data_IF_566284883921
#
_entry.id   IF_566284883921
#
_cell.length_a   1.000
_cell.length_b   1.000
_cell.length_c   1.000
_cell.angle_alpha   90.00
_cell.angle_beta   90.00
_cell.angle_gamma   90.00
#
_symmetry.space_group_name_H-M   'P 1'
#
loop_
_entity.id
_entity.type
_entity.pdbx_description
1 polymer ?
#
# COMPACT_ATOMS: atom_id res chain seq x y z
N UNK A 1 -5.27 19.28 4.20
CA UNK A 1 -4.88 17.99 5.19
C UNK A 1 -4.28 17.24 4.48
N UNK A 2 -3.29 15.74 4.72
CA UNK A 2 -2.71 14.58 4.06
C UNK A 2 -4.02 13.68 3.99
N UNK A 3 -3.96 13.04 2.84
CA UNK A 3 -5.15 11.93 2.90
C UNK A 3 -5.45 11.29 3.66
N UNK A 4 -4.08 10.44 4.01
CA UNK A 4 -3.92 9.37 5.51
C UNK A 4 -5.17 10.11 6.39
N UNK A 5 -4.73 11.82 6.66
CA UNK A 5 -5.15 12.17 8.39
C UNK A 5 -7.05 12.59 7.90
N UNK A 6 -7.13 12.75 6.23
CA UNK A 6 -8.73 12.90 6.34
C UNK A 6 -9.53 11.40 6.53
N UNK A 7 -8.70 10.43 6.57
CA UNK A 7 -8.89 8.67 6.67
C UNK A 7 -8.96 8.33 7.81
N UNK A 8 -8.16 8.76 8.78
CA UNK A 8 -8.01 8.61 10.65
C UNK A 8 -9.36 9.50 11.18
N UNK A 9 -9.31 10.65 10.41
CA UNK A 9 -10.45 11.59 11.19
C UNK A 9 -11.84 11.08 10.80
N UNK A 10 -12.15 10.43 9.28
CA UNK A 10 -13.41 9.60 9.33
C UNK A 10 -13.67 8.60 9.51
N UNK A 11 -12.48 7.94 9.77
CA UNK A 11 -12.67 6.29 11.06
C UNK A 11 -13.12 6.37 12.00
N UNK A 12 -12.46 7.54 12.89
CA UNK A 12 -12.69 7.94 14.17
C UNK A 12 -14.28 8.65 13.96
N UNK A 13 -15.10 9.32 13.32
CA UNK A 13 -16.42 9.60 13.45
C UNK A 13 -17.19 8.68 13.27
N UNK A 14 -17.13 7.86 12.23
CA UNK A 14 -17.80 6.66 12.01
C UNK A 14 -17.61 5.65 13.43
N UNK A 15 -16.87 5.19 13.97
CA UNK A 15 -16.72 4.28 15.27
C UNK A 15 -17.57 5.19 16.24
N UNK A 16 -16.97 6.88 16.24
CA UNK A 16 -18.73 7.40 17.29
C UNK A 16 -19.57 7.29 17.33
N UNK A 17 -20.28 7.79 15.91
CA UNK A 17 -21.67 7.12 15.24
C UNK A 17 -22.02 6.12 15.73
N UNK A 18 -21.08 5.26 15.08
CA UNK A 18 -21.65 3.52 15.33
C UNK A 18 -21.62 3.16 16.77
N UNK A 19 -20.68 3.80 17.76
CA UNK A 19 -20.87 3.34 19.63
C UNK A 19 -22.08 4.52 19.73
N UNK A 20 -22.11 5.60 19.78
CA UNK A 20 -23.81 6.26 19.95
C UNK A 20 -25.05 5.64 19.50
N UNK A 21 -24.97 5.28 18.16
CA UNK A 21 -26.58 4.39 17.44
C UNK A 21 -26.23 3.36 18.25
N UNK A 22 -25.28 2.52 19.14
CA UNK A 22 -25.45 1.35 19.76
C UNK A 22 -26.23 1.17 21.00
N UNK A 23 -25.76 2.54 21.78
CA UNK A 23 -26.07 3.53 23.11
C UNK A 23 -27.91 3.45 22.78
N UNK A 24 -28.08 4.04 21.66
CA UNK A 24 -29.17 4.47 21.30
C UNK A 24 -30.48 3.45 21.09
N UNK A 25 -30.01 2.50 20.65
CA UNK A 25 -30.20 0.93 19.99
C UNK A 25 -30.82 0.26 21.71
N UNK A 26 -29.46 0.64 22.15
CA UNK A 26 -29.87 -0.29 23.85
C UNK A 26 -30.49 0.09 24.77
N UNK A 27 -30.69 1.29 24.83
CA UNK A 27 -31.88 2.45 25.43
C UNK A 27 -33.27 2.23 24.91
N UNK A 28 -33.34 2.33 23.87
CA UNK A 28 -34.09 1.94 23.21
C UNK A 28 -35.16 0.24 23.17
N UNK A 29 -34.31 -0.44 23.31
CA UNK A 29 -34.93 -2.35 22.69
C UNK A 29 -34.80 -2.60 24.27
N UNK A 30 -33.74 -2.12 25.26
CA UNK A 30 -33.38 -3.11 26.52
C UNK A 30 -33.79 -2.28 27.58
N UNK A 31 -34.21 -1.17 27.30
CA UNK A 31 -34.54 0.02 28.53
C UNK A 31 -33.42 -0.06 29.24
N UNK A 32 -32.13 0.34 29.07
CA UNK A 32 -30.70 0.69 29.43
C UNK A 32 -30.67 1.86 29.40
N UNK A 33 -30.00 2.43 31.06
CA UNK A 33 -30.13 4.20 31.05
C UNK A 33 -29.04 4.31 30.19
N UNK A 34 -29.08 5.67 30.05
CA UNK A 34 -27.87 6.49 29.29
C UNK A 34 -26.81 7.05 30.28
N UNK A 35 -26.23 6.12 30.78
CA UNK A 35 -25.27 6.86 32.20
C UNK A 35 -23.55 7.26 31.33
N UNK A 36 -23.77 8.54 31.91
CA UNK A 36 -22.62 8.95 31.73
C UNK A 36 -21.17 8.78 31.73
N UNK A 37 -21.25 7.70 32.74
CA UNK A 37 -20.19 7.11 33.08
C UNK A 37 -19.51 6.36 32.05
N UNK A 38 -20.00 5.43 31.50
CA UNK A 38 -20.57 4.45 30.31
C UNK A 38 -20.20 5.16 28.86
N UNK A 39 -20.86 6.43 28.59
CA UNK A 39 -20.42 6.84 27.72
C UNK A 39 -19.18 7.85 27.67
N UNK A 40 -18.38 8.39 28.42
CA UNK A 40 -17.27 8.88 28.88
C UNK A 40 -15.84 7.94 28.67
N UNK A 41 -16.76 6.32 29.28
CA UNK A 41 -15.23 4.52 29.21
C UNK A 41 -15.27 4.81 27.84
N UNK A 42 -16.61 4.89 27.23
CA UNK A 42 -16.92 4.52 25.60
C UNK A 42 -15.95 5.35 24.45
N UNK A 43 -15.85 6.63 24.86
CA UNK A 43 -15.68 7.26 23.81
C UNK A 43 -13.90 7.24 24.10
N UNK A 44 -13.61 7.50 25.71
CA UNK A 44 -11.88 7.28 25.69
C UNK A 44 -11.28 6.33 25.37
N UNK A 45 -12.17 4.89 25.50
CA UNK A 45 -11.57 3.48 24.46
C UNK A 45 -11.80 3.70 23.00
N UNK A 46 -12.87 4.33 22.38
CA UNK A 46 -12.69 4.62 20.92
C UNK A 46 -11.50 5.53 20.65
N UNK A 47 -10.88 6.80 21.29
CA UNK A 47 -10.14 7.29 21.29
C UNK A 47 -8.54 6.81 21.25
N UNK A 48 -8.73 5.97 22.43
CA UNK A 48 -7.12 5.27 22.45
C UNK A 48 -6.99 4.17 21.54
N UNK A 49 -8.11 3.58 21.01
CA UNK A 49 -7.93 2.34 20.07
C UNK A 49 -7.92 3.18 18.76
N UNK A 50 -8.46 3.94 18.45
CA UNK A 50 -8.10 4.44 17.12
C UNK A 50 -6.62 5.25 17.14
N UNK A 51 -6.14 5.93 18.40
CA UNK A 51 -4.62 6.12 18.10
C UNK A 51 -4.31 4.66 17.89
N UNK A 52 -3.95 4.11 18.85
CA UNK A 52 -3.20 2.91 18.89
C UNK A 52 -3.05 2.41 17.41
N UNK A 53 -4.02 2.31 16.56
CA UNK A 53 -4.50 1.09 15.64
C UNK A 53 -3.64 2.19 14.24
N UNK A 54 -4.17 3.53 14.44
CA UNK A 54 -3.35 4.27 13.29
C UNK A 54 -2.34 4.81 13.60
N UNK A 55 -1.41 5.17 14.77
CA UNK A 55 -0.43 5.09 14.81
C UNK A 55 0.61 3.63 14.36
N UNK A 56 0.42 2.65 14.88
CA UNK A 56 0.83 1.37 14.25
C UNK A 56 0.87 1.40 12.84
N UNK A 57 -0.56 1.62 12.31
CA UNK A 57 -0.92 1.66 10.37
C UNK A 57 0.16 2.91 10.08
N UNK A 58 -0.03 3.98 10.87
CA UNK A 58 1.43 4.97 9.56
C UNK A 58 2.63 4.68 10.28
N UNK A 59 2.89 3.99 11.43
CA UNK A 59 3.97 3.87 11.22
C UNK A 59 4.89 2.57 10.32
N UNK A 60 3.93 1.65 10.08
CA UNK A 60 4.01 0.72 9.10
C UNK A 60 3.96 1.50 7.87
N UNK A 61 2.96 1.80 7.16
CA UNK A 61 2.76 2.46 5.87
C UNK A 61 3.64 3.76 5.44
N UNK A 62 3.93 4.76 6.46
CA UNK A 62 4.81 5.80 5.77
C UNK A 62 6.01 5.59 5.10
N UNK A 63 6.67 4.70 6.19
CA UNK A 63 8.13 4.84 5.17
C UNK A 63 8.39 3.99 3.74
N UNK A 64 6.61 3.29 3.52
CA UNK A 64 6.38 2.48 2.12
C UNK A 64 6.22 3.58 1.46
N UNK A 65 5.26 4.28 1.44
CA UNK A 65 4.70 5.78 0.88
C UNK A 65 5.74 6.74 0.54
N UNK A 66 6.08 7.27 1.63
CA UNK A 66 7.62 7.97 1.56
C UNK A 66 8.70 7.47 0.51
N UNK A 67 9.11 6.20 0.66
CA UNK A 67 9.93 5.39 -0.20
C UNK A 67 9.52 5.26 -1.87
N UNK A 68 8.18 5.07 -2.02
CA UNK A 68 7.95 4.58 -3.63
C UNK A 68 7.79 5.90 -4.18
N UNK A 69 7.25 6.95 -3.59
CA UNK A 69 7.61 8.49 -4.23
C UNK A 69 8.95 9.36 -3.81
N UNK A 70 9.54 8.17 -3.08
CA UNK A 70 10.91 9.41 -3.26
C UNK A 70 11.98 9.10 -4.66
N UNK A 71 12.93 9.83 -5.06
CA UNK A 71 14.28 9.41 -5.92
C UNK A 71 15.29 8.06 -5.50
N UNK A 72 14.89 7.61 -4.55
CA UNK A 72 16.07 7.11 -4.21
C UNK A 72 16.08 6.21 -4.76
N UNK A 73 17.36 5.18 -5.58
CA UNK A 73 17.89 4.61 -6.86
C UNK A 73 17.90 3.34 -6.03
N UNK A 74 18.54 2.78 -4.42
CA UNK A 74 18.56 1.52 -3.83
C UNK A 74 16.94 0.97 -4.00
N UNK A 75 17.55 -0.58 -3.70
CA UNK A 75 15.93 -1.88 -3.32
C UNK A 75 15.48 -1.16 -2.51
N UNK A 76 14.12 -1.62 -2.49
CA UNK A 76 13.31 -1.22 -0.88
C UNK A 76 13.96 -2.77 -0.17
N UNK A 77 14.18 -1.94 1.28
CA UNK A 77 14.87 -3.14 2.41
C UNK A 77 13.69 -3.70 3.36
N UNK A 78 12.38 -3.58 2.92
CA UNK A 78 11.10 -3.55 4.10
C UNK A 78 10.81 -5.12 4.08
N UNK A 79 10.26 -5.76 5.20
CA UNK A 79 10.14 -7.46 5.84
C UNK A 79 9.86 -8.06 4.41
N UNK A 80 8.81 -7.56 3.86
CA UNK A 80 7.45 -8.27 2.87
C UNK A 80 8.25 -7.72 1.71
N UNK A 81 9.06 -7.64 1.55
CA UNK A 81 9.55 -7.48 -0.08
C UNK A 81 9.80 -8.95 -0.60
N UNK A 82 9.86 -9.14 -1.97
CA UNK A 82 10.16 -10.37 -2.84
C UNK A 82 10.94 -9.15 -4.07
N UNK A 83 11.93 -10.00 -3.88
CA UNK A 83 12.61 -9.28 -5.24
C UNK A 83 13.11 -11.24 -6.40
N UNK A 84 12.56 -10.16 -7.15
CA UNK A 84 12.63 -11.02 -8.34
C UNK A 84 13.62 -10.97 -9.71
N UNK A 85 14.88 -11.36 -10.39
CA UNK A 85 15.47 -10.88 -11.73
C UNK A 85 14.74 -11.83 -12.48
N UNK A 86 14.15 -10.84 -13.70
CA UNK A 86 14.20 -11.06 -14.87
C UNK A 86 14.90 -10.75 -16.23
N UNK A 87 15.72 -12.39 -16.59
CA UNK A 87 17.05 -12.24 -17.49
C UNK A 87 16.04 -11.02 -19.25
N UNK A 88 16.83 -10.74 -19.45
CA UNK A 88 16.50 -9.42 -20.85
C UNK A 88 17.72 -10.57 -22.07
N UNK A 89 16.66 -11.42 -22.56
CA UNK A 89 17.63 -11.98 -23.36
C UNK A 89 17.81 -10.82 -25.05
N UNK A 90 17.11 -9.78 -25.21
CA UNK A 90 17.22 -9.30 -26.09
C UNK A 90 17.63 -7.60 -26.27
N UNK A 91 18.64 -7.85 -27.16
CA UNK A 91 18.89 -6.22 -27.48
C UNK A 91 18.30 -5.18 -28.23
N UNK A 92 16.65 -5.45 -28.07
CA UNK A 92 15.86 -4.40 -28.57
C UNK A 92 14.71 -3.91 -27.23
N UNK A 93 15.46 -4.28 -26.29
CA UNK A 93 14.09 -3.41 -24.95
C UNK A 93 14.40 -2.66 -24.86
N UNK A 94 13.47 -1.95 -24.43
CA UNK A 94 13.14 -0.30 -24.15
C UNK A 94 12.53 -0.37 -23.09
N UNK A 95 13.74 0.85 -22.25
CA UNK A 95 12.75 1.05 -20.70
C UNK A 95 11.48 1.87 -20.68
N UNK A 96 11.96 2.63 -22.09
CA UNK A 96 10.29 3.84 -22.46
C UNK A 96 9.41 2.70 -22.52
N UNK A 97 9.44 1.24 -23.19
CA UNK A 97 8.14 0.67 -24.07
C UNK A 97 7.28 0.16 -23.04
N UNK A 98 8.81 -0.48 -22.01
CA UNK A 98 8.00 -1.05 -20.50
C UNK A 98 7.50 -0.05 -20.08
N UNK A 99 7.81 1.13 -19.57
CA UNK A 99 6.90 2.86 -19.23
C UNK A 99 5.49 2.34 -19.37
N UNK A 100 5.53 2.60 -20.92
CA UNK A 100 4.49 2.70 -21.45
C UNK A 100 3.41 1.63 -21.39
N UNK A 101 3.85 0.96 -20.90
CA UNK A 101 3.16 -0.81 -21.49
C UNK A 101 2.16 -0.71 -19.89
N UNK A 102 3.27 -0.25 -18.46
CA UNK A 102 3.05 -0.08 -17.08
C UNK A 102 2.13 1.00 -16.81
N UNK A 103 2.04 1.91 -17.21
CA UNK A 103 1.60 3.15 -16.95
C UNK A 103 -0.12 2.78 -17.30
N UNK A 104 -0.48 1.71 -17.94
CA UNK A 104 -1.62 1.30 -18.26
C UNK A 104 -2.54 0.54 -17.38
N UNK A 105 -1.41 -0.16 -16.50
CA UNK A 105 -2.50 -0.96 -15.30
C UNK A 105 -2.23 -0.48 -13.61
N UNK A 106 -0.49 0.22 -13.45
CA UNK A 106 -0.17 0.56 -12.90
C UNK A 106 -0.07 2.57 -12.45
N UNK A 107 0.23 3.22 -11.19
CA UNK A 107 0.20 4.08 -11.23
C UNK A 107 2.15 3.81 -10.65
N UNK A 108 2.44 5.17 -11.71
CA UNK A 108 3.89 4.87 -11.83
C UNK A 108 4.06 6.47 -10.76
N UNK A 109 5.06 6.09 -10.13
CA UNK A 109 4.82 7.42 -8.75
C UNK A 109 6.22 7.88 -8.94
N UNK A 110 7.43 7.43 -9.45
CA UNK A 110 8.83 7.98 -9.95
C UNK A 110 9.36 6.81 -11.03
N UNK A 111 10.34 7.59 -11.74
CA UNK A 111 10.96 7.72 -13.41
C UNK A 111 12.15 8.22 -13.46
N UNK A 112 13.55 7.40 -13.47
CA UNK A 112 14.91 7.96 -13.75
C UNK A 112 14.96 7.39 -14.76
N UNK A 113 14.90 8.38 -16.15
CA UNK A 113 15.92 7.37 -17.31
C UNK A 113 17.25 6.90 -17.11
N UNK A 114 17.87 7.93 -16.46
CA UNK A 114 19.42 7.84 -16.12
C UNK A 114 20.02 6.83 -15.33
N UNK A 115 19.40 6.75 -14.41
CA UNK A 115 19.89 5.05 -13.40
C UNK A 115 18.93 3.77 -14.10
N UNK A 116 17.63 4.61 -15.08
CA UNK A 116 16.33 3.53 -15.74
C UNK A 116 15.87 2.67 -14.35
N UNK A 117 15.49 3.24 -13.50
CA UNK A 117 14.90 2.84 -12.26
C UNK A 117 13.53 3.44 -12.47
N UNK A 118 12.41 2.76 -12.20
CA UNK A 118 10.99 3.01 -11.82
C UNK A 118 10.18 2.43 -11.08
N UNK A 119 9.49 3.24 -10.02
CA UNK A 119 8.84 2.72 -8.74
C UNK A 119 7.11 2.98 -9.74
N UNK A 120 6.04 1.93 -9.20
CA UNK A 120 5.02 2.06 -9.04
C UNK A 120 4.31 1.56 -7.99
N UNK A 121 3.25 1.56 -8.45
CA UNK A 121 1.79 1.11 -7.36
C UNK A 121 0.52 0.57 -7.92
N UNK A 122 0.19 -0.41 -7.40
CA UNK A 122 -1.66 -0.58 -7.87
C UNK A 122 -2.27 0.61 -7.33
N UNK A 123 -3.09 0.75 -8.45
CA UNK A 123 -4.21 2.04 -8.23
C UNK A 123 -5.02 1.48 -6.99
N UNK A 124 -5.50 2.42 -6.22
CA UNK A 124 -6.11 2.27 -4.90
C UNK A 124 -7.39 1.71 -5.05
N UNK A 125 -7.88 0.31 -4.17
CA UNK A 125 -8.99 -0.24 -4.78
C UNK A 125 -9.52 -0.14 -3.11
N UNK A 126 -10.85 -0.20 -2.82
CA UNK A 126 -11.67 -0.47 -1.57
C UNK A 126 -10.84 -1.25 -1.00
N UNK A 127 -10.60 -2.57 -1.68
CA UNK A 127 -10.58 -4.04 -0.93
C UNK A 127 -9.12 -4.14 -0.45
N UNK A 128 -8.20 -3.23 -1.08
CA UNK A 128 -6.84 -3.62 -0.74
C UNK A 128 -6.16 -2.32 -1.02
N UNK A 129 -5.17 -2.21 0.28
CA UNK A 129 -4.17 -0.96 -0.05
C UNK A 129 -3.15 -1.40 -0.97
N UNK A 130 -3.05 -2.75 -1.50
CA UNK A 130 -2.02 -2.34 -2.85
C UNK A 130 -0.74 -3.39 -2.69
N UNK A 131 0.18 -3.22 -3.56
CA UNK A 131 1.44 -3.09 -3.53
C UNK A 131 1.97 -2.66 -4.32
N UNK A 132 3.61 -2.46 -4.05
CA UNK A 132 4.54 -1.41 -4.60
C UNK A 132 5.26 -2.27 -4.81
N UNK A 133 6.06 -1.96 -6.37
CA UNK A 133 7.06 -2.40 -7.15
C UNK A 133 8.39 -1.30 -7.64
N UNK A 134 9.38 -1.68 -7.09
CA UNK A 134 11.03 -1.08 -7.96
C UNK A 134 11.26 -2.04 -8.80
N UNK A 135 11.27 -1.19 -9.46
CA UNK A 135 12.03 -2.24 -11.20
C UNK A 135 13.44 -0.76 -11.13
N UNK A 136 14.43 -1.75 -11.73
CA UNK A 136 16.07 -1.36 -11.89
C UNK A 136 16.09 -2.06 -13.26
N UNK A 137 16.72 -1.86 -13.94
CA UNK A 137 16.94 -2.42 -15.48
C UNK A 137 19.02 -2.16 -15.53
N UNK A 138 19.59 -3.07 -14.99
CA UNK A 138 21.05 -3.14 -15.12
C UNK A 138 21.22 -3.58 -16.19
N UNK A 139 21.34 -2.76 -17.05
CA UNK A 139 21.95 -3.38 -18.88
C UNK A 139 23.21 -3.72 -18.63
N UNK A 140 24.29 -3.86 -17.54
CA UNK A 140 25.60 -4.37 -17.63
C UNK A 140 25.19 -5.66 -17.62
N UNK A 141 24.07 -6.44 -17.09
CA UNK A 141 24.03 -8.28 -16.70
C UNK A 141 22.52 -8.94 -17.76
N UNK A 142 22.37 -7.64 -18.05
CA UNK A 142 21.01 -7.82 -19.01
C UNK A 142 19.92 -8.30 -18.09
N UNK A 143 19.75 -7.77 -16.84
CA UNK A 143 18.69 -8.45 -15.89
C UNK A 143 18.10 -6.89 -15.63
N UNK A 144 16.84 -7.26 -14.94
CA UNK A 144 15.91 -6.29 -14.72
C UNK A 144 15.28 -6.96 -13.25
N UNK A 145 15.63 -6.19 -12.25
CA UNK A 145 15.27 -6.14 -10.99
C UNK A 145 14.22 -5.69 -10.68
N UNK A 146 13.06 -7.05 -10.16
CA UNK A 146 11.86 -6.57 -9.43
C UNK A 146 11.78 -6.61 -8.00
N UNK A 147 11.70 -5.45 -7.04
CA UNK A 147 11.54 -5.06 -5.40
C UNK A 147 9.98 -5.01 -5.29
N UNK A 148 9.22 -6.13 -4.84
CA UNK A 148 8.03 -5.88 -4.69
C UNK A 148 7.20 -6.17 -3.02
N UNK A 149 7.06 -4.99 -2.48
CA UNK A 149 6.31 -5.44 -1.56
C UNK A 149 5.04 -4.69 -1.32
N UNK A 150 4.15 -5.63 -0.12
CA UNK A 150 2.69 -4.68 0.28
C UNK A 150 2.91 -3.73 0.83
N UNK A 151 1.62 -2.62 0.51
CA UNK A 151 1.53 -1.43 0.91
C UNK A 151 1.65 -1.86 2.56
N UNK A 152 0.78 -2.84 3.27
CA UNK A 152 0.68 -3.09 3.99
C UNK A 152 0.91 -4.72 4.43
N UNK A 153 1.50 -5.03 5.53
CA UNK A 153 1.48 -6.67 5.42
C UNK A 153 0.68 -7.29 6.97
N UNK A 154 -0.23 -6.41 7.32
CA UNK A 154 -1.05 -6.75 8.50
C UNK A 154 -2.26 -7.53 8.10
N UNK A 155 -2.50 -7.51 6.52
CA UNK A 155 -4.29 -8.90 6.16
C UNK A 155 -3.47 -9.96 5.69
N UNK A 156 -4.10 -10.76 5.81
CA UNK A 156 -3.74 -12.19 5.55
C UNK A 156 -3.44 -11.96 3.66
N UNK A 157 -4.76 -10.98 3.41
CA UNK A 157 -4.68 -11.10 1.98
C UNK A 157 -3.74 -10.02 1.16
N UNK A 158 -3.30 -9.24 2.27
CA UNK A 158 -2.16 -8.41 1.42
C UNK A 158 -0.71 -9.27 1.77
N UNK A 159 -0.30 -9.88 2.61
CA UNK A 159 1.06 -10.83 3.03
C UNK A 159 1.46 -11.23 1.28
N UNK A 160 0.74 -11.14 0.34
CA UNK A 160 0.80 -12.12 -1.08
C UNK A 160 0.79 -11.15 -2.24
N UNK A 161 0.45 -9.62 -1.82
CA UNK A 161 0.03 -8.76 -3.24
C UNK A 161 1.61 -8.22 -3.53
N UNK A 162 2.69 -8.22 -2.75
CA UNK A 162 4.17 -8.07 -3.44
C UNK A 162 4.22 -9.18 -4.56
N UNK A 163 3.94 -10.49 -3.98
CA UNK A 163 4.45 -11.75 -4.68
C UNK A 163 3.71 -11.26 -6.19
N UNK A 164 1.87 -11.37 -5.76
CA UNK A 164 1.59 -11.83 -6.97
C UNK A 164 1.85 -10.26 -7.91
N UNK A 165 1.77 -9.13 -7.39
CA UNK A 165 1.97 -7.89 -8.24
C UNK A 165 3.54 -8.42 -9.04
N UNK A 166 4.64 -8.71 -8.46
CA UNK A 166 5.94 -9.31 -9.08
C UNK A 166 5.60 -10.29 -9.85
N UNK A 167 5.03 -11.43 -9.71
CA UNK A 167 4.73 -12.66 -10.79
C UNK A 167 3.73 -11.89 -12.07
N UNK A 168 3.13 -10.89 -11.97
CA UNK A 168 2.08 -9.98 -12.46
C UNK A 168 3.13 -9.35 -13.64
N UNK A 169 4.08 -8.77 -13.27
CA UNK A 169 4.57 -8.09 -13.94
C UNK A 169 6.54 -8.63 -14.70
N UNK A 170 6.68 -9.63 -14.01
CA UNK A 170 7.56 -10.39 -14.84
C UNK A 170 6.80 -11.66 -16.32
N UNK A 171 5.93 -11.69 -15.72
CA UNK A 171 4.68 -12.29 -16.89
C UNK A 171 4.34 -11.29 -17.79
N UNK A 172 4.07 -9.75 -17.68
CA UNK A 172 3.89 -9.58 -18.95
C UNK A 172 5.54 -9.00 -19.23
N UNK A 173 6.41 -8.68 -18.88
CA UNK A 173 7.45 -8.13 -19.14
C UNK A 173 8.33 -9.53 -20.31
N UNK A 174 8.21 -11.18 -19.78
CA UNK A 174 8.20 -12.09 -20.88
C UNK A 174 7.40 -12.12 -21.74
N UNK A 175 5.96 -11.80 -21.90
CA UNK A 175 5.23 -11.82 -22.81
C UNK A 175 5.72 -10.97 -24.27
N UNK A 176 5.92 -9.57 -23.83
CA UNK A 176 5.91 -8.51 -24.23
C UNK A 176 7.32 -8.17 -25.54
N UNK A 177 8.33 -9.69 -25.01
CA UNK A 177 9.32 -10.46 -25.98
C UNK A 177 10.22 -9.04 -25.70
N UNK A 178 10.61 -8.37 -24.67
CA UNK A 178 11.26 -7.41 -24.62
C UNK A 178 12.98 -7.81 -24.15
#
# INVERSE_FOLDING_TARGET
MKPYVKLIVTYLFVLLGMFLLLRLLAVWLLGRPMDAPVLVTGIVWIILFSLIYWGVLIREFKPRLDYIQSPGTQPPVFKATVTKEVEISNNSFSFQKLHNELVRFYEVTYVDEGERIMKLRDRFSMSSWGACTFIHYQENEGILLLASYPMSNRTMKQGGSGRKQSEAIASLIINLNL
#
